data_IF_266532896132
#
_entry.id   IF_266532896132
#
_cell.length_a   1.000
_cell.length_b   1.000
_cell.length_c   1.000
_cell.angle_alpha   90.00
_cell.angle_beta   90.00
_cell.angle_gamma   90.00
#
_symmetry.space_group_name_H-M   'P 1'
#
loop_
_entity.id
_entity.type
_entity.pdbx_description
1 polymer ?
#
# COMPACT_ATOMS: atom_id res chain seq x y z
N UNK A 1 33.70 -0.04 -51.40
CA UNK A 1 33.14 0.66 -50.38
C UNK A 1 32.27 -0.36 -49.49
N UNK A 2 33.04 -0.46 -48.31
CA UNK A 2 32.02 -0.84 -47.41
C UNK A 2 31.41 0.20 -46.16
N UNK A 3 30.45 0.35 -46.15
CA UNK A 3 29.78 0.96 -45.52
C UNK A 3 29.73 0.57 -44.09
N UNK A 4 30.71 0.57 -43.04
CA UNK A 4 30.57 0.37 -41.76
C UNK A 4 29.25 1.04 -41.07
N UNK A 5 28.50 0.35 -40.82
CA UNK A 5 27.40 0.28 -39.96
C UNK A 5 27.43 0.45 -38.81
N UNK A 6 28.13 1.67 -37.71
CA UNK A 6 28.31 1.97 -36.77
C UNK A 6 27.10 0.89 -35.70
N UNK A 7 26.96 0.19 -35.05
CA UNK A 7 26.12 -0.10 -34.35
C UNK A 7 26.52 0.87 -32.93
N UNK A 8 25.71 1.80 -32.68
CA UNK A 8 25.67 2.01 -31.28
C UNK A 8 25.12 1.32 -30.09
N UNK A 9 25.48 0.65 -29.29
CA UNK A 9 24.68 0.22 -28.78
C UNK A 9 24.05 1.30 -27.63
N UNK A 10 23.12 1.32 -27.63
CA UNK A 10 22.52 1.86 -26.97
C UNK A 10 22.30 1.10 -25.39
N UNK A 11 22.71 1.38 -24.25
CA UNK A 11 22.53 1.26 -22.78
C UNK A 11 21.16 0.84 -23.09
N UNK A 12 20.61 -0.21 -22.55
CA UNK A 12 19.27 -0.52 -22.65
C UNK A 12 18.67 0.10 -21.36
N UNK A 13 17.46 0.79 -21.83
CA UNK A 13 16.74 2.03 -20.93
C UNK A 13 16.64 1.49 -19.47
N UNK A 14 17.31 2.22 -18.72
CA UNK A 14 17.12 2.04 -17.38
C UNK A 14 15.47 1.97 -17.13
N UNK A 15 15.06 0.72 -16.09
CA UNK A 15 13.48 0.63 -15.56
C UNK A 15 13.06 2.04 -15.10
N UNK A 16 12.18 2.36 -15.44
CA UNK A 16 11.79 4.03 -14.63
C UNK A 16 10.76 3.04 -13.80
N UNK A 17 10.83 3.81 -12.33
CA UNK A 17 9.99 3.53 -11.25
C UNK A 17 10.46 2.90 -9.53
N UNK A 18 11.22 1.70 -10.05
CA UNK A 18 11.78 1.14 -8.68
C UNK A 18 12.66 2.41 -7.80
N UNK A 19 13.38 3.27 -8.52
CA UNK A 19 13.88 4.74 -7.54
C UNK A 19 13.31 5.27 -6.81
N UNK A 20 12.15 5.74 -7.88
CA UNK A 20 10.50 6.63 -7.61
C UNK A 20 9.88 6.05 -6.56
N UNK A 21 9.99 5.09 -6.54
CA UNK A 21 9.30 3.94 -5.80
C UNK A 21 9.75 3.76 -4.35
N UNK A 22 11.31 3.61 -4.17
CA UNK A 22 12.14 3.75 -3.12
C UNK A 22 12.03 5.24 -2.50
N UNK A 23 12.28 5.73 -3.29
CA UNK A 23 13.00 7.73 -2.76
C UNK A 23 10.88 7.80 -2.39
N UNK A 24 10.09 7.79 -3.20
CA UNK A 24 8.47 7.97 -2.82
C UNK A 24 7.97 7.43 -1.41
N UNK A 25 8.17 6.33 -1.19
CA UNK A 25 8.42 5.73 0.11
C UNK A 25 8.93 6.10 1.35
N UNK A 26 10.36 6.68 1.38
CA UNK A 26 11.49 7.00 2.36
C UNK A 26 10.84 8.59 2.33
N UNK A 27 10.33 9.45 1.49
CA UNK A 27 10.01 10.70 1.31
C UNK A 27 8.61 10.81 1.89
N UNK A 28 7.66 10.12 1.76
CA UNK A 28 6.34 9.95 2.09
C UNK A 28 6.44 9.60 3.98
N UNK A 29 7.25 8.75 4.43
CA UNK A 29 7.36 9.00 5.52
C UNK A 29 8.13 9.80 6.67
N UNK A 30 8.89 10.62 5.67
CA UNK A 30 9.51 11.79 6.19
C UNK A 30 8.63 13.13 6.32
N UNK A 31 8.01 12.90 4.80
CA UNK A 31 6.84 14.20 5.01
C UNK A 31 5.68 14.05 6.11
N UNK A 32 5.12 12.90 6.38
CA UNK A 32 4.29 12.35 7.56
C UNK A 32 4.98 12.58 8.67
N UNK A 33 6.13 12.32 9.18
CA UNK A 33 6.66 12.63 10.52
C UNK A 33 7.00 13.96 10.55
N UNK A 34 6.64 14.82 9.72
CA UNK A 34 7.47 16.41 9.86
C UNK A 34 5.90 16.79 9.81
N UNK A 35 5.18 16.88 9.09
CA UNK A 35 3.80 17.31 9.40
C UNK A 35 2.99 16.68 10.82
N UNK A 36 3.44 15.05 11.16
CA UNK A 36 2.89 15.07 12.55
C UNK A 36 3.73 16.18 13.75
N UNK A 37 4.40 16.09 13.13
CA UNK A 37 5.67 17.15 14.24
C UNK A 37 4.99 18.25 14.45
N UNK A 38 5.10 18.95 13.61
CA UNK A 38 4.96 20.22 13.33
C UNK A 38 3.02 20.45 13.64
N UNK A 39 2.32 19.83 13.20
CA UNK A 39 0.97 19.72 14.17
C UNK A 39 0.82 19.59 15.73
N UNK A 40 1.57 18.46 16.35
CA UNK A 40 1.92 18.24 17.59
C UNK A 40 2.70 19.47 18.22
N UNK A 41 3.51 20.07 17.61
CA UNK A 41 4.06 21.80 18.23
C UNK A 41 3.22 22.79 17.85
N UNK A 42 2.58 22.83 17.16
CA UNK A 42 1.40 23.74 17.39
C UNK A 42 -0.11 23.88 17.90
N UNK A 43 -0.11 23.01 18.01
CA UNK A 43 -1.93 22.47 18.97
C UNK A 43 -1.11 22.44 20.66
N UNK A 44 0.05 22.16 20.53
CA UNK A 44 0.89 21.81 21.80
C UNK A 44 0.22 20.41 23.00
N UNK A 45 -0.18 19.05 21.89
CA UNK A 45 -0.58 18.23 21.95
C UNK A 45 0.63 18.00 22.65
N UNK A 46 0.72 17.36 23.87
CA UNK A 46 1.87 16.57 24.56
C UNK A 46 1.32 15.23 24.33
N UNK A 47 2.14 13.85 23.72
CA UNK A 47 1.64 12.73 23.74
C UNK A 47 2.13 12.14 25.04
N UNK A 48 1.69 12.59 25.61
CA UNK A 48 2.20 12.04 27.32
C UNK A 48 1.44 10.49 27.74
N UNK A 49 0.80 10.25 26.69
CA UNK A 49 -0.13 9.07 26.36
C UNK A 49 -0.03 8.14 24.82
N UNK A 50 1.41 7.76 24.99
CA UNK A 50 1.55 6.67 23.83
C UNK A 50 0.85 6.35 23.16
N UNK A 51 -0.70 5.73 23.72
CA UNK A 51 -1.99 5.40 23.30
C UNK A 51 -2.52 5.91 22.70
N UNK A 52 -2.70 7.83 23.03
CA UNK A 52 -3.86 8.49 22.25
C UNK A 52 -3.17 8.92 21.03
N UNK A 53 -4.07 8.97 19.96
CA UNK A 53 -3.72 9.52 18.77
C UNK A 53 -4.86 10.55 18.29
N UNK A 54 -4.89 11.95 18.17
CA UNK A 54 -5.80 13.06 18.10
C UNK A 54 -5.88 12.60 16.72
N UNK A 55 -7.49 12.68 16.32
CA UNK A 55 -7.60 12.48 14.98
C UNK A 55 -6.69 13.43 13.80
N UNK A 56 -6.65 14.72 14.37
CA UNK A 56 -5.96 15.92 13.94
C UNK A 56 -4.81 15.40 13.37
N UNK A 57 -3.35 14.16 14.33
CA UNK A 57 -2.53 13.82 14.02
C UNK A 57 -2.48 12.76 13.09
N UNK A 58 -3.74 12.04 13.74
CA UNK A 58 -3.54 11.20 12.31
C UNK A 58 -3.89 11.42 11.06
N UNK A 59 -4.88 12.11 10.87
CA UNK A 59 -5.14 13.34 9.27
C UNK A 59 -3.69 13.67 9.04
N UNK A 60 -3.08 14.30 9.78
CA UNK A 60 -1.92 14.80 9.03
C UNK A 60 -0.64 13.72 8.33
N UNK A 61 -0.73 12.85 9.36
CA UNK A 61 0.13 11.29 8.90
C UNK A 61 0.06 10.93 8.03
N UNK A 62 -1.14 10.81 7.48
CA UNK A 62 -2.22 9.67 6.35
C UNK A 62 -1.67 10.85 5.01
N UNK A 63 -1.79 11.95 5.63
CA UNK A 63 -1.70 12.79 3.89
C UNK A 63 -0.43 13.27 3.77
N UNK A 64 0.58 13.86 4.80
CA UNK A 64 1.91 13.38 4.58
C UNK A 64 2.54 12.28 3.70
N UNK A 65 2.03 11.02 4.37
CA UNK A 65 2.75 10.02 3.84
C UNK A 65 2.06 9.64 2.31
N UNK A 66 0.57 9.90 1.73
CA UNK A 66 -0.20 9.62 0.66
C UNK A 66 0.92 11.01 -0.45
N UNK A 67 1.03 11.88 -0.03
CA UNK A 67 2.01 13.31 -0.60
C UNK A 67 2.63 12.50 -1.28
N UNK A 68 3.77 11.96 -0.34
CA UNK A 68 4.94 11.20 -1.12
C UNK A 68 4.73 10.25 -1.78
N UNK A 69 3.92 9.23 -1.40
CA UNK A 69 3.71 8.10 -2.22
C UNK A 69 2.62 8.23 -3.94
N UNK A 70 1.64 9.36 -3.51
CA UNK A 70 1.38 10.00 -5.19
C UNK A 70 2.31 10.61 -5.93
N UNK A 71 2.82 11.29 -5.02
CA UNK A 71 4.42 12.41 -6.01
C UNK A 71 5.28 11.03 -6.80
N UNK A 72 5.54 10.26 -6.14
CA UNK A 72 6.34 9.64 -6.25
C UNK A 72 5.48 8.20 -7.69
N UNK A 73 4.66 7.92 -7.41
CA UNK A 73 3.44 7.46 -8.88
C UNK A 73 3.26 7.92 -10.12
N UNK A 74 3.03 9.52 -9.66
CA UNK A 74 2.86 10.64 -10.77
C UNK A 74 4.31 10.73 -11.53
N UNK A 75 5.13 11.16 -11.19
CA UNK A 75 6.69 11.28 -11.33
C UNK A 75 6.85 9.84 -12.34
N UNK A 76 6.70 8.87 -11.76
CA UNK A 76 7.36 7.69 -12.78
C UNK A 76 6.40 7.11 -13.81
N UNK A 77 4.76 7.85 -13.48
CA UNK A 77 3.63 7.05 -14.46
C UNK A 77 4.39 8.88 -15.61
N UNK A 78 4.27 10.00 -15.67
CA UNK A 78 5.10 10.94 -16.41
C UNK A 78 6.18 10.61 -17.35
N UNK A 79 7.12 10.32 -16.79
CA UNK A 79 8.24 9.62 -17.04
C UNK A 79 8.21 8.38 -18.42
N UNK A 80 7.41 7.31 -17.78
CA UNK A 80 7.13 6.40 -19.16
C UNK A 80 5.93 6.79 -19.75
N UNK A 81 4.93 7.94 -19.38
CA UNK A 81 3.90 8.05 -20.58
C UNK A 81 4.93 9.05 -21.50
N UNK A 82 5.77 9.83 -21.29
CA UNK A 82 6.65 10.91 -22.06
C UNK A 82 7.34 9.57 -22.78
N UNK A 83 8.14 8.44 -22.49
CA UNK A 83 9.10 7.50 -23.12
C UNK A 83 8.26 6.38 -24.06
N UNK A 84 6.84 6.41 -23.76
CA UNK A 84 5.58 5.75 -24.65
C UNK A 84 4.93 6.64 -25.60
N UNK A 85 5.56 8.36 -26.13
CA UNK A 85 4.85 8.87 -26.65
C UNK A 85 3.40 9.30 -25.92
N UNK A 86 3.17 9.07 -24.95
CA UNK A 86 1.58 8.84 -24.70
C UNK A 86 1.74 10.28 -23.88
N UNK A 87 0.50 10.95 -24.13
CA UNK A 87 -0.06 11.99 -23.36
C UNK A 87 0.07 11.55 -21.78
N UNK A 88 0.17 12.96 -20.78
CA UNK A 88 0.70 13.23 -19.39
C UNK A 88 -0.31 13.26 -18.28
N UNK A 89 -1.79 13.72 -18.90
CA UNK A 89 -2.51 13.60 -18.17
C UNK A 89 -2.69 12.68 -16.84
N UNK A 90 -3.33 12.74 -15.80
CA UNK A 90 -3.18 12.27 -14.62
C UNK A 90 -4.10 10.72 -14.89
N UNK A 91 -5.50 11.23 -15.65
CA UNK A 91 -5.75 9.92 -16.10
C UNK A 91 -5.05 8.74 -16.88
N UNK A 92 -4.05 9.65 -17.90
CA UNK A 92 -3.24 8.56 -18.59
C UNK A 92 -1.84 8.34 -17.60
N UNK A 93 -1.73 8.75 -16.62
CA UNK A 93 -0.67 8.07 -15.72
C UNK A 93 -1.17 7.09 -14.71
N UNK A 94 -2.33 7.33 -14.49
CA UNK A 94 -3.59 6.25 -13.48
C UNK A 94 -3.46 4.99 -14.45
N UNK A 95 -3.85 5.17 -15.32
CA UNK A 95 -4.31 4.13 -16.46
C UNK A 95 -2.84 3.42 -16.37
N UNK A 96 -1.60 3.85 -16.75
CA UNK A 96 -0.17 2.74 -16.89
C UNK A 96 -0.19 2.08 -15.66
N UNK A 97 -1.10 2.34 -14.60
CA UNK A 97 -0.66 1.74 -13.22
C UNK A 97 -2.17 0.70 -13.04
N UNK A 98 -2.43 0.33 -14.01
CA UNK A 98 -4.04 -0.55 -14.33
C UNK A 98 -4.84 -0.12 -13.21
N UNK A 99 -5.18 1.33 -12.90
CA UNK A 99 -5.73 1.70 -12.01
C UNK A 99 -7.35 2.17 -13.29
N UNK A 100 -8.18 1.20 -12.68
CA UNK A 100 -9.53 0.56 -13.47
C UNK A 100 -10.05 -0.35 -12.57
N UNK A 101 -11.49 -0.15 -12.03
CA UNK A 101 -12.82 -0.75 -11.23
C UNK A 101 -13.77 -1.28 -12.59
N UNK A 102 -13.32 -2.23 -12.47
CA UNK A 102 -15.14 -3.12 -13.11
C UNK A 102 -16.40 -3.35 -11.99
N UNK A 103 -17.27 -2.95 -11.85
CA UNK A 103 -18.32 -3.40 -10.93
C UNK A 103 -18.23 -4.79 -10.84
N UNK A 104 -18.18 -5.31 -11.93
CA UNK A 104 -18.26 -7.17 -12.13
C UNK A 104 -17.23 -7.31 -12.94
N UNK A 105 -16.09 -8.29 -12.51
CA UNK A 105 -16.20 -8.94 -11.49
C UNK A 105 -15.30 -8.77 -9.96
N UNK A 106 -14.96 -7.47 -10.00
CA UNK A 106 -13.89 -6.57 -9.28
C UNK A 106 -14.25 -6.23 -7.43
N UNK A 107 -15.73 -6.21 -7.43
CA UNK A 107 -16.41 -6.15 -6.46
C UNK A 107 -16.31 -7.11 -5.97
N UNK A 108 -17.49 -8.28 -6.02
CA UNK A 108 -17.39 -9.63 -5.49
C UNK A 108 -16.21 -10.31 -4.95
N UNK A 109 -15.21 -10.38 -5.92
CA UNK A 109 -14.12 -11.08 -5.78
C UNK A 109 -13.09 -9.98 -4.85
N UNK A 110 -13.11 -9.10 -4.95
CA UNK A 110 -12.33 -8.02 -3.77
C UNK A 110 -12.81 -8.54 -2.55
N UNK A 111 -14.14 -8.66 -2.10
CA UNK A 111 -14.93 -8.73 -1.29
C UNK A 111 -15.00 -10.15 -0.27
N UNK A 112 -14.80 -10.55 -1.14
CA UNK A 112 -14.21 -12.36 -1.00
C UNK A 112 -13.02 -12.55 -0.61
N UNK A 113 -11.82 -11.88 -1.50
CA UNK A 113 -10.15 -12.07 -0.81
C UNK A 113 -10.18 -11.25 0.29
N UNK A 114 -10.92 -9.83 0.20
CA UNK A 114 -10.01 -9.07 1.64
C UNK A 114 -10.92 -9.52 2.87
N UNK A 115 -11.93 -10.27 3.09
CA UNK A 115 -12.95 -11.21 3.86
C UNK A 115 -12.39 -12.14 4.51
N UNK A 116 -12.03 -13.08 3.21
CA UNK A 116 -11.21 -14.30 3.56
C UNK A 116 -9.99 -14.05 4.27
N UNK A 117 -9.13 -12.93 3.75
CA UNK A 117 -7.90 -13.04 3.83
C UNK A 117 -7.69 -12.43 5.72
N UNK A 118 -9.04 -11.28 6.08
CA UNK A 118 -9.14 -11.47 7.51
C UNK A 118 -9.39 -12.40 8.77
N UNK A 119 -10.11 -13.77 8.07
CA UNK A 119 -11.01 -14.79 8.93
C UNK A 119 -10.12 -15.80 8.75
N UNK A 120 -9.26 -15.99 7.65
CA UNK A 120 -8.17 -17.24 7.34
C UNK A 120 -6.91 -17.17 7.26
N UNK A 121 -6.30 -15.86 6.24
CA UNK A 121 -4.84 -15.71 6.03
C UNK A 121 -4.43 -15.14 7.36
N UNK A 122 -4.64 -14.35 8.06
CA UNK A 122 -4.21 -13.87 9.25
C UNK A 122 -4.07 -14.59 10.31
N UNK A 123 -5.51 -15.45 10.91
CA UNK A 123 -5.02 -16.66 11.86
C UNK A 123 -3.86 -17.73 11.49
N UNK A 124 -4.35 -18.08 9.84
CA UNK A 124 -3.48 -18.94 9.55
C UNK A 124 -1.72 -18.85 9.89
N UNK A 125 -1.53 -17.61 9.60
CA UNK A 125 0.16 -16.46 9.56
C UNK A 125 0.40 -16.43 10.80
N UNK A 126 -0.37 -16.30 12.09
CA UNK A 126 0.06 -15.35 13.13
C UNK A 126 -0.28 -16.90 14.19
N UNK A 127 -1.00 -17.91 14.01
CA UNK A 127 -0.84 -19.17 15.08
C UNK A 127 0.40 -19.56 15.34
N UNK A 128 1.29 -19.82 14.56
CA UNK A 128 2.48 -20.06 14.79
C UNK A 128 2.92 -18.98 15.91
N UNK A 129 2.66 -17.99 16.64
CA UNK A 129 2.96 -16.49 17.50
C UNK A 129 2.56 -17.11 18.80
N UNK A 130 1.49 -17.71 18.78
CA UNK A 130 0.84 -18.18 20.04
C UNK A 130 1.19 -18.78 20.98
N UNK A 131 2.16 -19.60 20.75
CA UNK A 131 3.30 -20.30 21.99
C UNK A 131 4.04 -19.39 22.84
N UNK A 132 4.35 -18.41 21.55
CA UNK A 132 5.37 -17.29 22.30
C UNK A 132 5.24 -15.42 22.64
N UNK A 133 3.98 -15.81 22.17
CA UNK A 133 3.45 -14.44 22.52
C UNK A 133 2.28 -14.24 23.64
N UNK A 134 1.72 -14.27 24.85
CA UNK A 134 0.71 -14.04 25.54
C UNK A 134 -0.29 -12.82 24.91
N UNK A 135 -1.08 -13.23 25.25
CA UNK A 135 -2.56 -12.72 24.76
C UNK A 135 -2.58 -12.12 23.20
N UNK A 136 -2.11 -13.06 22.45
CA UNK A 136 -1.41 -12.43 20.65
C UNK A 136 -2.82 -11.66 20.15
N UNK A 137 -4.08 -12.60 20.62
CA UNK A 137 -5.03 -11.92 19.63
C UNK A 137 -5.62 -10.15 20.32
N UNK A 138 -5.39 -10.23 21.61
CA UNK A 138 -5.26 -9.03 22.00
C UNK A 138 -4.34 -7.68 21.52
N UNK A 139 -3.30 -8.36 21.50
CA UNK A 139 -2.08 -7.62 21.17
C UNK A 139 -2.21 -7.20 19.80
N UNK A 140 -3.07 -8.60 19.03
CA UNK A 140 -2.90 -7.77 16.98
C UNK A 140 -4.07 -6.56 16.90
N UNK A 141 -4.70 -6.93 17.96
CA UNK A 141 -6.16 -5.88 18.14
C UNK A 141 -5.33 -3.94 18.19
N UNK A 142 -4.23 -4.13 18.88
CA UNK A 142 -4.16 -3.39 19.63
C UNK A 142 -3.78 -1.71 19.13
N UNK A 143 -2.87 -1.88 17.72
CA UNK A 143 -2.57 -0.58 16.82
C UNK A 143 -4.01 0.30 16.35
N UNK A 144 -5.26 -0.91 15.83
CA UNK A 144 -6.04 -0.31 15.39
C UNK A 144 -7.06 0.08 16.19
N UNK A 145 -7.28 -0.31 17.47
CA UNK A 145 -8.12 -0.27 19.26
C UNK A 145 -7.67 1.52 19.60
N UNK A 146 -5.70 1.72 19.45
CA UNK A 146 -5.71 2.51 19.73
C UNK A 146 -5.60 3.81 18.57
N UNK A 147 -5.65 3.95 17.53
CA UNK A 147 -6.19 4.72 16.46
C UNK A 147 -7.29 4.96 16.64
N UNK A 148 -8.46 4.20 16.88
CA UNK A 148 -9.64 4.50 17.07
C UNK A 148 -10.37 4.65 18.92
N UNK A 149 -9.75 4.12 19.67
CA UNK A 149 -10.10 4.50 20.66
C UNK A 149 -10.59 6.26 21.59
N UNK A 150 -10.15 6.98 20.77
CA UNK A 150 -10.41 8.84 21.35
C UNK A 150 -11.37 9.07 20.59
N UNK A 151 -12.23 8.46 19.32
CA UNK A 151 -12.40 8.92 18.21
C UNK A 151 -13.79 8.47 18.30
N UNK A 152 -15.08 9.38 18.55
CA UNK A 152 -16.61 9.24 18.15
C UNK A 152 -17.53 9.78 17.77
N UNK A 153 -18.68 9.81 16.87
CA UNK A 153 -19.19 10.14 15.96
C UNK A 153 -19.16 10.33 14.61
N UNK A 154 -18.98 11.96 14.10
CA UNK A 154 -18.17 12.19 13.01
C UNK A 154 -17.36 11.75 12.66
N UNK A 155 -16.36 11.99 13.25
CA UNK A 155 -14.56 11.61 13.53
C UNK A 155 -14.82 10.27 13.57
N UNK A 156 -15.12 9.53 14.36
CA UNK A 156 -15.11 7.75 13.86
C UNK A 156 -15.49 7.86 12.17
N UNK A 157 -16.10 8.19 11.82
CA UNK A 157 -16.79 7.63 10.42
C UNK A 157 -15.75 8.71 9.35
N UNK A 158 -15.27 9.85 9.72
CA UNK A 158 -14.15 10.23 8.70
C UNK A 158 -12.77 9.68 8.84
N UNK A 159 -12.08 8.83 10.18
CA UNK A 159 -11.20 8.44 10.41
C UNK A 159 -11.04 6.72 9.90
N UNK A 160 -12.59 5.90 10.06
CA UNK A 160 -13.14 4.86 9.06
C UNK A 160 -12.84 5.31 7.57
N UNK A 161 -13.38 6.32 6.67
CA UNK A 161 -13.30 6.70 5.26
C UNK A 161 -11.63 6.97 4.98
N UNK A 162 -10.88 7.53 5.68
CA UNK A 162 -9.39 7.59 5.26
C UNK A 162 -8.68 6.05 5.43
N UNK A 163 -8.88 5.48 6.04
CA UNK A 163 -8.35 4.34 6.63
C UNK A 163 -8.77 3.06 6.09
N UNK A 164 -10.28 3.11 5.51
CA UNK A 164 -10.93 1.94 5.22
C UNK A 164 -11.08 2.51 3.46
N UNK A 165 -10.99 3.40 3.59
CA UNK A 165 -11.34 3.97 1.38
C UNK A 165 -10.11 4.50 0.99
N UNK A 166 -10.04 5.46 1.83
CA UNK A 166 -8.50 6.56 1.38
C UNK A 166 -6.88 6.07 1.60
N UNK A 167 -6.72 5.54 2.08
CA UNK A 167 -5.54 4.71 2.46
C UNK A 167 -5.34 3.35 1.32
N UNK A 168 -6.33 2.43 1.11
CA UNK A 168 -6.40 1.36 0.79
C UNK A 168 -5.81 1.73 -1.17
N UNK A 169 -6.71 2.88 -1.49
CA UNK A 169 -6.82 3.81 -2.98
C UNK A 169 -5.16 4.16 -3.14
N UNK A 170 -4.53 5.02 -2.24
CA UNK A 170 -3.61 5.62 -2.52
C UNK A 170 -2.46 4.13 -2.24
N UNK A 171 -2.53 3.48 -1.59
CA UNK A 171 -1.58 2.19 -1.53
C UNK A 171 -1.47 1.37 -2.04
N UNK A 172 -2.85 0.98 -3.30
CA UNK A 172 -2.60 0.23 -4.18
C UNK A 172 -2.18 0.42 -5.42
N UNK A 173 -2.19 1.53 -5.57
CA UNK A 173 -1.57 2.82 -6.67
C UNK A 173 -0.04 2.91 -6.65
N UNK A 174 0.54 2.75 -5.23
CA UNK A 174 1.49 2.59 -4.77
C UNK A 174 2.52 1.04 -5.30
N UNK A 175 1.77 0.41 -4.39
CA UNK A 175 2.53 -1.09 -3.91
C UNK A 175 2.44 -1.59 -4.75
N UNK A 176 0.93 -1.65 -5.70
CA UNK A 176 0.51 -2.62 -6.75
C UNK A 176 0.81 -1.54 -8.53
N UNK A 177 0.61 -0.95 -8.27
CA UNK A 177 0.79 -0.10 -9.48
C UNK A 177 2.31 0.29 -9.72
N UNK A 178 2.70 1.07 -8.99
CA UNK A 178 4.66 1.24 -9.00
C UNK A 178 5.66 0.27 -8.97
N UNK A 179 5.58 -0.06 -7.48
CA UNK A 179 6.46 -0.83 -6.87
C UNK A 179 6.54 -2.38 -7.59
N UNK A 180 5.14 -2.60 -7.40
CA UNK A 180 4.99 -4.58 -8.02
C UNK A 180 5.77 -4.64 -9.38
N UNK A 181 4.76 -3.23 -10.46
CA UNK A 181 5.30 -3.22 -11.89
C UNK A 181 6.54 -2.92 -12.39
N UNK A 182 7.39 -2.20 -11.41
CA UNK A 182 8.58 -1.99 -11.58
C UNK A 182 9.59 -3.40 -11.12
N UNK A 183 9.37 -3.52 -10.08
CA UNK A 183 9.90 -4.80 -9.74
C UNK A 183 9.99 -6.06 -10.85
N UNK A 184 8.75 -6.39 -11.14
CA UNK A 184 8.33 -7.28 -12.15
C UNK A 184 9.11 -6.72 -13.77
N UNK A 185 8.99 -5.62 -14.28
CA UNK A 185 9.99 -5.23 -15.13
C UNK A 185 11.29 -5.50 -15.34
N UNK A 186 11.76 -5.27 -13.73
CA UNK A 186 13.47 -5.42 -13.23
C UNK A 186 14.08 -6.55 -12.91
N UNK A 187 13.25 -7.65 -12.84
CA UNK A 187 13.30 -8.93 -12.40
C UNK A 187 12.98 -9.57 -13.78
N UNK A 188 12.39 -9.10 -15.34
CA UNK A 188 12.18 -9.85 -16.34
C UNK A 188 13.21 -11.03 -16.59
N UNK A 189 14.40 -10.34 -16.43
CA UNK A 189 15.58 -11.36 -16.82
C UNK A 189 15.45 -12.78 -16.70
N UNK A 190 15.46 -13.07 -15.17
CA UNK A 190 14.81 -13.82 -14.34
C UNK A 190 14.23 -15.05 -14.80
N UNK A 191 13.69 -14.68 -16.20
CA UNK A 191 12.17 -15.57 -16.57
C UNK A 191 10.77 -15.39 -15.52
N UNK A 192 9.80 -15.40 -16.28
CA UNK A 192 8.50 -15.27 -15.90
C UNK A 192 8.02 -15.83 -14.98
N UNK A 193 8.43 -17.43 -14.63
CA UNK A 193 8.04 -17.66 -12.92
C UNK A 193 8.55 -16.75 -11.79
N UNK A 194 9.91 -17.15 -12.25
CA UNK A 194 11.08 -16.57 -11.17
C UNK A 194 10.84 -14.78 -10.79
N UNK A 195 10.14 -14.04 -12.06
CA UNK A 195 10.00 -12.95 -11.78
C UNK A 195 8.52 -12.13 -10.83
N UNK A 196 7.47 -13.07 -11.13
CA UNK A 196 6.22 -12.85 -10.53
C UNK A 196 6.64 -13.42 -9.10
N UNK A 197 7.10 -14.31 -8.84
CA UNK A 197 6.90 -14.70 -7.36
C UNK A 197 7.86 -13.71 -6.72
N UNK A 198 9.29 -13.75 -7.07
CA UNK A 198 9.82 -12.70 -6.26
C UNK A 198 9.23 -11.55 -6.08
N UNK A 199 8.50 -10.42 -7.34
CA UNK A 199 7.98 -9.16 -7.33
C UNK A 199 7.22 -9.09 -6.15
N UNK A 200 6.16 -10.68 -6.21
CA UNK A 200 4.77 -10.49 -5.27
C UNK A 200 5.59 -10.72 -4.34
N UNK A 201 6.36 -11.47 -3.70
CA UNK A 201 7.44 -11.61 -2.23
C UNK A 201 7.94 -10.03 -1.50
N UNK A 202 8.57 -9.60 -2.89
CA UNK A 202 9.28 -8.19 -2.42
C UNK A 202 8.45 -7.37 -1.85
N UNK A 203 7.44 -7.04 -2.71
CA UNK A 203 6.06 -6.07 -2.78
C UNK A 203 5.34 -6.05 -1.04
N UNK A 204 5.10 -7.54 -1.09
CA UNK A 204 4.51 -8.36 0.16
C UNK A 204 5.32 -8.06 1.63
N UNK A 205 6.54 -8.36 1.63
CA UNK A 205 7.36 -7.87 2.53
C UNK A 205 7.82 -6.11 2.52
N UNK A 206 7.80 -5.25 1.72
CA UNK A 206 7.91 -4.27 1.77
C UNK A 206 6.73 -3.28 2.32
N UNK A 207 5.42 -4.05 2.00
CA UNK A 207 4.14 -3.58 2.64
C UNK A 207 3.83 -4.02 4.38
N UNK A 208 4.44 -5.06 4.45
CA UNK A 208 4.40 -5.48 5.80
C UNK A 208 5.56 -4.40 6.88
N UNK A 209 6.48 -4.37 5.76
CA UNK A 209 7.26 -3.61 6.54
C UNK A 209 6.74 -2.31 6.85
N UNK A 210 6.10 -1.41 6.05
CA UNK A 210 5.90 -0.42 6.19
C UNK A 210 4.83 0.46 6.96
N UNK A 211 4.52 -1.14 7.52
CA UNK A 211 3.17 -0.62 8.95
C UNK A 211 3.92 -0.19 10.04
N UNK A 212 5.66 -1.04 10.30
CA UNK A 212 5.84 -0.57 11.37
C UNK A 212 5.34 -1.36 12.96
N UNK A 213 4.51 -2.43 11.76
CA UNK A 213 3.80 -3.37 12.90
C UNK A 213 5.01 -4.80 13.21
N UNK A 214 5.48 -4.95 14.50
CA UNK A 214 6.59 -6.18 14.05
C UNK A 214 5.45 -7.32 14.31
N UNK A 215 4.14 -7.87 15.14
CA UNK A 215 3.86 -8.40 15.10
C UNK A 215 2.19 -9.26 14.17
N UNK A 216 2.38 -8.12 13.82
CA UNK A 216 1.52 -8.12 12.50
C UNK A 216 2.03 -8.13 10.99
N UNK A 217 3.16 -8.06 10.75
CA UNK A 217 4.70 -8.20 9.59
C UNK A 217 4.05 -9.18 8.70
N UNK A 218 4.09 -10.68 9.57
CA UNK A 218 3.85 -11.47 9.05
C UNK A 218 2.42 -11.62 7.97
N UNK A 219 1.37 -11.38 8.23
CA UNK A 219 -0.18 -11.18 8.32
C UNK A 219 0.00 -10.35 7.18
N UNK A 220 -0.10 -8.76 7.15
CA UNK A 220 0.43 -7.94 6.26
C UNK A 220 1.72 -7.97 5.28
N UNK A 221 2.62 -8.98 5.50
CA UNK A 221 3.27 -9.07 4.18
C UNK A 221 2.60 -10.49 3.50
N UNK A 222 1.77 -11.57 3.84
CA UNK A 222 1.08 -12.51 3.45
C UNK A 222 0.10 -11.78 2.58
N UNK A 223 -0.71 -10.69 3.02
CA UNK A 223 -2.31 -9.73 3.11
C UNK A 223 -1.27 -9.06 1.51
N UNK A 224 -0.26 -8.43 1.92
CA UNK A 224 0.53 -7.73 0.14
C UNK A 224 0.66 -8.68 -1.08
N UNK A 225 0.86 -9.80 -0.37
CA UNK A 225 1.28 -11.20 -1.70
C UNK A 225 0.07 -11.49 -2.32
N UNK A 226 -0.91 -11.04 -1.62
CA UNK A 226 -2.48 -11.68 -1.76
C UNK A 226 -3.19 -10.37 -2.73
N UNK A 227 -2.90 -9.72 -2.31
CA UNK A 227 -3.43 -8.39 -3.33
C UNK A 227 -2.20 -8.12 -4.76
N UNK A 228 -1.50 -8.28 -4.51
CA UNK A 228 0.15 -8.26 -5.41
C UNK A 228 -0.41 -9.41 -6.07
N UNK A 229 -0.70 -10.72 -6.22
CA UNK A 229 -1.15 -11.61 -7.22
C UNK A 229 -2.75 -11.44 -7.37
N UNK A 230 -3.66 -10.76 -6.66
CA UNK A 230 -5.08 -10.22 -7.56
C UNK A 230 -4.69 -9.35 -8.43
N UNK A 231 -3.86 -8.22 -8.12
CA UNK A 231 -3.41 -6.88 -9.28
C UNK A 231 -2.68 -7.94 -10.39
N UNK A 232 -2.27 -8.98 -9.92
CA UNK A 232 -1.24 -9.42 -11.10
C UNK A 232 -2.32 -10.44 -12.19
N UNK A 233 -3.43 -11.16 -11.61
CA UNK A 233 -3.86 -11.82 -12.29
C UNK A 233 -5.22 -11.21 -12.91
N UNK A 234 -5.85 -10.38 -12.37
CA UNK A 234 -6.95 -9.33 -13.00
C UNK A 234 -6.29 -7.92 -14.22
N UNK A 235 -4.95 -7.70 -13.61
CA UNK A 235 -4.45 -6.61 -15.09
C UNK A 235 -4.79 -4.95 -14.68
N UNK A 236 -5.40 -5.28 -13.42
CA UNK A 236 -6.11 -3.77 -12.83
C UNK A 236 -6.03 -3.69 -11.31
N UNK A 237 -6.15 -2.96 -10.98
CA UNK A 237 -6.07 -2.26 -9.26
C UNK A 237 -7.49 -3.00 -8.84
N UNK A 238 -8.73 -2.28 -9.42
CA UNK A 238 -10.12 -2.65 -8.58
C UNK A 238 -10.33 -3.81 -7.90
N UNK A 239 -10.06 -5.08 -8.25
CA UNK A 239 -10.13 -6.33 -7.15
C UNK A 239 -9.45 -6.40 -6.16
N UNK A 240 -7.86 -5.58 -6.49
CA UNK A 240 -7.52 -5.74 -5.05
C UNK A 240 -7.42 -4.62 -4.00
N UNK A 241 -7.80 -3.16 -4.53
CA UNK A 241 -8.44 -1.94 -3.64
C UNK A 241 -9.66 -2.26 -3.19
N UNK A 242 -10.50 -3.11 -3.60
CA UNK A 242 -11.44 -3.93 -3.11
C UNK A 242 -11.54 -4.68 -2.00
N UNK A 243 -10.21 -5.61 -2.01
CA UNK A 243 -9.82 -6.91 -1.25
C UNK A 243 -9.28 -6.11 -0.20
N UNK A 244 -8.55 -4.95 -0.04
CA UNK A 244 -7.93 -3.96 0.90
C UNK A 244 -9.11 -3.41 1.49
N UNK A 245 -9.75 -2.44 0.88
CA UNK A 245 -10.81 -1.58 1.64
C UNK A 245 -11.72 -3.02 2.56
N UNK A 246 -12.63 -3.98 1.24
CA UNK A 246 -12.80 -5.09 2.80
C UNK A 246 -12.14 -5.47 3.70
N UNK A 247 -10.92 -5.79 3.96
CA UNK A 247 -9.82 -6.07 5.15
C UNK A 247 -9.99 -5.06 5.79
N UNK A 248 -9.93 -3.89 5.80
CA UNK A 248 -9.55 -2.97 6.91
C UNK A 248 -11.15 -2.48 7.24
N UNK A 249 -12.17 -2.64 6.41
CA UNK A 249 -14.06 -2.81 6.96
C UNK A 249 -13.54 -3.70 8.32
N UNK A 250 -13.38 -4.52 7.97
CA UNK A 250 -13.63 -5.81 8.78
C UNK A 250 -13.10 -5.78 10.48
N UNK A 251 -11.90 -5.11 10.15
CA UNK A 251 -11.40 -4.40 11.36
C UNK A 251 -11.84 -3.34 11.83
N UNK A 252 -12.29 -2.10 11.14
CA UNK A 252 -13.09 -0.74 12.11
C UNK A 252 -14.49 -1.13 12.44
N UNK A 253 -15.41 -2.78 11.58
CA UNK A 253 -16.33 -2.56 12.05
C UNK A 253 -16.56 -3.38 13.30
N UNK A 254 -15.64 -4.71 13.24
CA UNK A 254 -15.58 -5.52 14.16
C UNK A 254 -14.74 -4.38 15.97
N UNK A 255 -14.04 -3.48 15.89
CA UNK A 255 -14.19 -2.78 16.90
C UNK A 255 -15.11 -2.13 17.31
N UNK A 256 -16.00 -0.83 16.20
CA UNK A 256 -17.01 -0.58 16.57
C UNK A 256 -17.63 -1.40 17.06
N UNK A 257 -18.91 -2.20 17.14
CA UNK A 257 -19.18 -3.25 17.52
C UNK A 257 -19.10 -3.89 19.17
N UNK A 258 -17.36 -3.57 19.72
CA UNK A 258 -16.94 -4.00 20.48
C UNK A 258 -16.88 -3.15 21.57
N UNK A 259 -17.40 -1.54 20.99
CA UNK A 259 -17.59 -0.84 21.64
C UNK A 259 -18.97 -0.23 22.50
#
# INVERSE_FOLDING_TARGET
MRSSASSTGGEPARPIGLGEALIGLAGGFALSLVATSAYLLATGTATTDEDRHPLGSVTVDLFGLWIGLLLAVYIAGRARARLAGKGSSLRAVANQFGFALRLWPDLPLGIVVGVASQYLLVPLLELPLLPFVPHLFHRLGHPARSLTGDVHGVGYILLALLVCVGSPIVEELFFRGLLFSSLLERLAPLGRGVSIAAAVILTGLVFGLAHFEPLQFLALAGFGMVLALLAYSTGRLGSSIVAHISFNTVTIVAIALAR
#
